data_IF_212455842810
#
_entry.id   IF_212455842810
#
_cell.length_a   1.000
_cell.length_b   1.000
_cell.length_c   1.000
_cell.angle_alpha   90.00
_cell.angle_beta   90.00
_cell.angle_gamma   90.00
#
_symmetry.space_group_name_H-M   'P 1'
#
loop_
_entity.id
_entity.type
_entity.pdbx_description
1 polymer ?
#
# COMPACT_ATOMS: atom_id res chain seq x y z
N UNK A 1 -21.41 -11.41 1.11
CA UNK A 1 -20.31 -10.41 2.45
C UNK A 1 -19.67 -8.94 1.26
N UNK A 2 -19.81 -9.04 0.23
CA UNK A 2 -19.55 -8.03 -0.95
C UNK A 2 -20.41 -6.60 -0.05
N UNK A 3 -21.39 -6.77 0.05
CA UNK A 3 -21.82 -5.18 1.06
C UNK A 3 -21.70 -4.77 1.70
N UNK A 4 -20.66 -5.70 2.41
CA UNK A 4 -19.69 -4.74 4.07
C UNK A 4 -19.00 -3.67 3.91
N UNK A 5 -18.67 -3.59 2.46
CA UNK A 5 -17.16 -2.95 2.87
C UNK A 5 -17.56 -1.44 2.35
N UNK A 6 -19.08 -1.03 1.68
CA UNK A 6 -19.01 0.12 1.37
C UNK A 6 -19.76 0.56 2.60
N UNK A 7 -20.17 -0.22 3.65
CA UNK A 7 -20.77 0.42 4.69
C UNK A 7 -19.91 1.38 5.12
N UNK A 8 -20.55 2.75 5.63
CA UNK A 8 -19.41 3.91 6.36
C UNK A 8 -18.32 4.67 5.80
N UNK A 9 -18.44 4.38 4.33
CA UNK A 9 -17.63 5.16 3.32
C UNK A 9 -15.91 4.32 3.66
N UNK A 10 -15.25 4.51 4.86
CA UNK A 10 -13.67 4.29 4.52
C UNK A 10 -13.70 2.53 5.71
N UNK A 11 -14.97 2.17 5.92
CA UNK A 11 -15.01 1.70 7.35
C UNK A 11 -14.55 0.02 6.33
N UNK A 12 -13.79 -1.04 6.81
CA UNK A 12 -13.62 -1.91 6.29
C UNK A 12 -13.58 -3.43 7.12
N UNK A 13 -14.54 -4.26 6.32
CA UNK A 13 -14.28 -5.32 7.61
C UNK A 13 -12.86 -5.87 7.80
N UNK A 14 -12.88 -6.21 8.96
CA UNK A 14 -11.28 -6.70 9.82
C UNK A 14 -11.56 -7.23 10.97
N UNK A 15 -12.83 -8.15 10.87
CA UNK A 15 -13.05 -8.80 12.43
C UNK A 15 -11.86 -10.06 12.06
N UNK A 16 -11.35 -10.34 13.29
CA UNK A 16 -10.47 -11.04 13.80
C UNK A 16 -10.96 -12.83 13.43
N UNK A 17 -12.15 -13.20 13.72
CA UNK A 17 -13.08 -14.17 13.67
C UNK A 17 -13.22 -14.59 12.02
N UNK A 18 -12.94 -13.55 11.19
CA UNK A 18 -12.74 -14.17 9.54
C UNK A 18 -11.24 -14.13 9.31
N UNK A 19 -10.40 -14.01 9.62
CA UNK A 19 -8.86 -14.41 9.51
C UNK A 19 -8.58 -15.53 9.97
N UNK A 20 -7.39 -16.16 9.25
CA UNK A 20 -6.62 -17.16 9.92
C UNK A 20 -5.39 -17.10 9.16
N UNK A 21 -4.20 -17.69 10.15
CA UNK A 21 -2.89 -17.42 9.54
C UNK A 21 -2.29 -15.94 9.92
N UNK A 22 -2.70 -15.50 10.66
CA UNK A 22 -2.32 -14.06 11.05
C UNK A 22 -1.17 -13.92 12.02
N UNK A 23 -0.53 -13.41 10.58
CA UNK A 23 0.92 -13.33 11.13
C UNK A 23 1.89 -11.63 11.07
N UNK A 24 2.64 -11.62 11.70
CA UNK A 24 3.32 -10.51 11.85
C UNK A 24 4.04 -9.76 10.44
N UNK A 25 4.16 -8.96 9.87
CA UNK A 25 4.81 -8.33 8.67
C UNK A 25 6.58 -8.59 9.04
N UNK A 26 7.44 -9.31 8.73
CA UNK A 26 8.82 -9.25 8.72
C UNK A 26 9.23 -8.23 8.04
N UNK A 27 10.29 -7.77 9.04
CA UNK A 27 11.73 -6.78 8.40
C UNK A 27 10.85 -5.89 7.39
N UNK A 28 9.74 -4.86 8.17
CA UNK A 28 8.82 -4.05 7.72
C UNK A 28 9.77 -2.66 7.50
N UNK A 29 10.51 -2.25 8.61
CA UNK A 29 11.17 -0.59 8.40
C UNK A 29 12.01 -1.32 7.31
N UNK A 30 12.81 -2.22 6.82
CA UNK A 30 13.59 -2.36 5.55
C UNK A 30 12.48 -2.39 4.34
N UNK A 31 11.39 -2.76 4.41
CA UNK A 31 10.28 -2.82 3.25
C UNK A 31 9.62 -1.26 2.98
N UNK A 32 9.73 -0.50 3.95
CA UNK A 32 9.46 1.10 4.16
C UNK A 32 10.53 1.82 3.12
N UNK A 33 11.61 1.10 3.53
CA UNK A 33 12.86 1.88 3.35
C UNK A 33 12.96 1.20 1.49
N UNK A 34 12.36 0.56 1.14
CA UNK A 34 12.91 0.17 -0.59
C UNK A 34 11.73 0.73 -1.34
N UNK A 35 11.10 1.66 -0.66
CA UNK A 35 9.64 2.31 -1.64
C UNK A 35 10.37 3.42 -1.43
N UNK A 36 9.67 4.35 -2.55
CA UNK A 36 9.80 5.95 -2.53
C UNK A 36 8.48 6.59 -2.60
N UNK A 37 8.72 8.25 -2.02
CA UNK A 37 7.40 9.42 -2.08
C UNK A 37 7.87 9.95 -3.16
N UNK A 38 6.67 10.31 -4.24
CA UNK A 38 7.47 10.82 -5.28
C UNK A 38 6.22 11.73 -6.11
N UNK A 39 6.88 13.20 -6.53
CA UNK A 39 5.55 13.71 -7.20
C UNK A 39 5.86 13.19 -8.59
N UNK A 40 4.38 13.18 -9.69
CA UNK A 40 5.05 13.02 -10.81
C UNK A 40 3.92 13.52 -12.32
N UNK A 41 4.16 13.24 -13.45
CA UNK A 41 3.28 14.12 -13.55
C UNK A 41 2.77 12.91 -14.55
N UNK A 42 1.31 12.76 -14.89
CA UNK A 42 0.59 11.42 -15.83
C UNK A 42 0.92 12.34 -17.44
N UNK A 43 1.43 10.68 -17.92
CA UNK A 43 1.64 11.23 -19.08
C UNK A 43 0.44 11.65 -19.73
N UNK A 44 0.34 12.11 -21.42
CA UNK A 44 -1.20 12.40 -21.93
C UNK A 44 -1.47 11.17 -22.50
N UNK A 45 -2.61 10.97 -23.04
CA UNK A 45 -3.32 9.69 -23.69
C UNK A 45 -2.81 7.89 -22.88
N UNK A 46 -2.30 8.01 -21.79
CA UNK A 46 -2.35 7.42 -21.13
C UNK A 46 -2.80 7.23 -19.62
N UNK A 47 -4.03 6.05 -19.50
CA UNK A 47 -5.09 5.45 -20.09
C UNK A 47 -5.75 6.16 -20.91
N UNK A 48 -6.17 5.70 -21.78
CA UNK A 48 -6.68 6.55 -23.16
C UNK A 48 -7.65 6.61 -22.49
N UNK A 49 -8.85 6.72 -21.32
CA UNK A 49 -9.66 7.36 -20.81
C UNK A 49 -9.31 7.76 -19.54
N UNK A 50 -8.04 8.05 -19.43
CA UNK A 50 -7.94 8.69 -18.00
C UNK A 50 -8.15 9.92 -18.13
N UNK A 51 -8.77 11.02 -17.47
CA UNK A 51 -8.99 11.73 -16.72
C UNK A 51 -8.26 13.01 -16.56
N UNK A 52 -7.05 12.42 -15.88
CA UNK A 52 -6.05 13.18 -14.95
C UNK A 52 -4.71 13.30 -16.18
N UNK A 53 -5.23 12.97 -17.56
CA UNK A 53 -3.72 12.81 -18.14
C UNK A 53 -3.28 14.12 -18.42
N UNK A 54 -1.84 14.46 -18.01
CA UNK A 54 -0.69 15.72 -18.35
C UNK A 54 -0.77 16.40 -16.77
N UNK A 55 -1.65 16.01 -16.09
CA UNK A 55 -1.61 16.96 -14.30
C UNK A 55 -0.70 16.19 -13.80
N UNK A 56 -0.40 16.73 -12.38
CA UNK A 56 0.75 16.60 -11.44
C UNK A 56 -0.10 15.80 -10.37
N UNK A 57 0.35 14.69 -9.95
CA UNK A 57 0.35 14.00 -8.97
C UNK A 57 0.86 13.71 -7.91
N UNK A 58 1.01 12.97 -6.74
CA UNK A 58 1.93 12.68 -5.77
C UNK A 58 1.47 11.21 -5.22
N UNK A 59 2.21 9.82 -5.26
CA UNK A 59 2.09 8.66 -4.90
C UNK A 59 3.64 8.08 -5.22
N UNK A 60 3.29 6.42 -4.92
CA UNK A 60 4.51 5.71 -5.04
C UNK A 60 4.47 4.22 -5.91
N UNK A 61 5.73 4.44 -6.36
CA UNK A 61 4.92 3.54 -7.89
C UNK A 61 4.82 2.18 -7.50
N UNK A 62 4.23 1.48 -8.07
CA UNK A 62 3.31 -0.09 -7.76
C UNK A 62 4.33 -0.88 -7.89
N UNK A 63 5.20 -1.23 -8.41
CA UNK A 63 6.57 -2.03 -9.22
C UNK A 63 7.20 -2.09 -7.83
N UNK A 64 7.60 -1.28 -7.03
CA UNK A 64 8.25 -1.22 -5.67
C UNK A 64 7.89 -2.06 -4.66
N UNK A 65 6.41 -1.71 -5.05
CA UNK A 65 5.39 -1.96 -3.93
C UNK A 65 5.01 -3.54 -4.31
N UNK A 66 5.27 -3.60 -5.54
CA UNK A 66 5.13 -5.47 -5.51
C UNK A 66 6.02 -6.43 -5.17
N UNK A 67 7.53 -5.49 -5.85
CA UNK A 67 8.46 -6.55 -4.84
C UNK A 67 8.58 -6.23 -3.47
N UNK A 68 7.48 -5.69 -2.68
CA UNK A 68 7.27 -6.23 -1.24
C UNK A 68 7.44 -7.85 -1.15
N UNK A 69 6.55 -8.24 -2.05
CA UNK A 69 5.80 -9.70 -1.89
C UNK A 69 4.85 -9.97 -1.25
N UNK A 70 4.27 -8.77 -0.62
CA UNK A 70 2.78 -8.76 0.52
C UNK A 70 1.67 -9.09 -0.42
N UNK A 71 0.78 -9.92 -0.12
CA UNK A 71 -0.49 -10.44 -0.55
C UNK A 71 -1.46 -9.19 -0.37
N UNK A 72 -2.10 -8.55 -1.97
CA UNK A 72 -3.58 -7.75 -1.96
C UNK A 72 -2.86 -6.64 -1.94
N UNK A 73 -1.55 -6.14 -1.85
CA UNK A 73 -1.12 -5.02 -2.11
C UNK A 73 -0.80 -4.25 -3.20
N UNK A 74 -1.04 -5.11 -4.16
CA UNK A 74 -0.70 -4.40 -5.75
C UNK A 74 -1.78 -5.69 -6.59
N UNK A 75 -2.34 -5.27 -7.41
CA UNK A 75 -3.09 -5.46 -8.65
C UNK A 75 -2.92 -5.42 -9.89
N UNK A 76 -3.54 -5.99 -10.86
CA UNK A 76 -3.07 -5.27 -12.39
C UNK A 76 -4.43 -4.97 -13.36
N UNK A 77 -4.54 -4.14 -13.64
CA UNK A 77 -6.14 -3.78 -14.02
C UNK A 77 -5.50 -2.90 -15.50
N UNK A 78 -6.90 -3.91 -16.43
CA UNK A 78 -5.99 -3.52 -18.23
C UNK A 78 -4.49 -3.50 -18.29
N UNK A 79 -3.72 -4.15 -17.85
CA UNK A 79 -2.29 -4.48 -18.54
C UNK A 79 -1.40 -3.42 -17.04
N UNK A 80 -1.84 -2.30 -16.17
CA UNK A 80 -1.35 -1.82 -15.38
C UNK A 80 -1.58 -2.20 -14.16
N UNK A 81 -0.07 -1.78 -13.54
CA UNK A 81 -0.42 -2.38 -12.23
C UNK A 81 -0.77 -0.53 -10.91
N UNK A 82 -1.70 -1.61 -10.35
CA UNK A 82 -2.44 -0.82 -9.40
C UNK A 82 -1.83 -1.05 -7.62
N UNK A 83 -1.90 -0.15 -6.95
CA UNK A 83 -1.60 0.17 -5.11
C UNK A 83 -2.49 -0.25 -4.80
N UNK A 84 -2.64 -0.66 -3.55
CA UNK A 84 -3.94 -0.49 -2.23
C UNK A 84 -2.56 0.57 -1.18
N UNK A 85 -3.42 2.06 -1.11
CA UNK A 85 -2.45 2.32 -0.35
C UNK A 85 -3.06 2.22 0.92
N UNK A 86 -4.47 2.06 1.08
CA UNK A 86 -4.48 1.47 2.45
C UNK A 86 -4.15 0.10 3.29
N UNK A 87 -3.43 -0.36 2.04
CA UNK A 87 -2.84 -1.90 2.66
C UNK A 87 -1.35 -1.51 3.36
N UNK A 88 -1.05 -0.42 2.67
CA UNK A 88 0.12 -0.03 3.06
C UNK A 88 0.50 0.17 4.32
N UNK A 89 -0.72 0.66 5.36
CA UNK A 89 -0.71 0.92 6.56
C UNK A 89 -0.26 0.11 7.39
N UNK A 90 -0.69 -1.18 7.40
CA UNK A 90 0.04 -2.00 8.63
C UNK A 90 1.18 -2.32 8.05
N UNK A 91 1.65 -2.45 6.96
CA UNK A 91 3.98 -2.18 6.75
C UNK A 91 4.42 -1.35 7.69
N UNK A 92 3.23 0.50 7.26
CA UNK A 92 3.90 1.42 8.33
C UNK A 92 3.54 0.75 9.77
N UNK A 93 2.94 0.30 10.01
CA UNK A 93 2.62 0.02 11.61
C UNK A 93 3.68 -0.65 11.88
N UNK A 94 4.32 -1.47 11.44
CA UNK A 94 5.29 -2.31 11.85
C UNK A 94 6.54 -1.96 12.00
N UNK A 95 6.53 -1.57 10.33
CA UNK A 95 7.64 -0.80 10.52
C UNK A 95 7.81 0.39 11.65
N UNK A 96 7.75 1.09 11.97
CA UNK A 96 7.25 2.25 12.97
C UNK A 96 7.49 1.12 14.48
N UNK A 97 7.31 0.34 14.63
CA UNK A 97 7.45 -0.55 15.93
C UNK A 97 9.19 -0.62 15.74
N UNK A 98 9.42 -1.40 14.56
CA UNK A 98 11.02 -1.51 14.41
C UNK A 98 11.77 -0.60 14.74
N UNK A 99 11.13 0.89 13.88
CA UNK A 99 12.15 2.09 14.45
C UNK A 99 12.28 2.04 15.96
N UNK A 100 11.02 2.51 16.31
CA UNK A 100 11.26 2.30 17.64
C UNK A 100 12.07 1.88 18.25
N UNK A 101 12.26 0.37 18.26
CA UNK A 101 12.91 -0.45 19.03
C UNK A 101 14.27 -0.17 18.86
N UNK A 102 14.89 0.14 17.12
CA UNK A 102 16.29 0.41 17.39
C UNK A 102 16.53 2.28 17.81
N UNK A 103 15.74 2.74 17.56
CA UNK A 103 16.47 3.67 18.46
C UNK A 103 16.19 3.69 19.91
N UNK A 104 15.40 2.91 20.75
CA UNK A 104 15.54 2.28 22.16
C UNK A 104 16.92 1.63 22.66
N UNK A 105 17.40 1.13 21.46
CA UNK A 105 18.66 -0.08 21.73
C UNK A 105 19.74 1.09 21.60
N UNK A 106 19.38 2.01 21.11
CA UNK A 106 20.87 3.37 21.31
C UNK A 106 20.45 4.40 22.67
N UNK A 107 19.65 4.12 23.61
CA UNK A 107 19.50 4.81 24.73
C UNK A 107 20.50 4.23 25.34
#
# INVERSE_FOLDING_TARGET
>A
MKNVVGIGGDMTLSDQNLKENITIIPNALDKVKSLTGNTFKWKDGYPANATNAGSNDTGIIAQEVEALGLAGITSTRDGYKTVSYKRLIPVMIEAIKELSAKVDALS
#
